data_IF_602190383456
#
_entry.id   IF_602190383456
#
_cell.length_a   1.000
_cell.length_b   1.000
_cell.length_c   1.000
_cell.angle_alpha   90.00
_cell.angle_beta   90.00
_cell.angle_gamma   90.00
#
_symmetry.space_group_name_H-M   'P 1'
#
loop_
_entity.id
_entity.type
_entity.pdbx_description
1 polymer ?
#
# COMPACT_ATOMS: atom_id res chain seq x y z
N UNK A 1 12.00 9.01 37.06
CA UNK A 1 12.29 8.88 35.49
C UNK A 1 12.43 9.59 34.88
N UNK A 2 13.59 10.05 33.84
CA UNK A 2 13.90 10.98 33.31
C UNK A 2 12.77 11.30 31.73
N UNK A 3 12.43 12.79 31.86
CA UNK A 3 11.60 13.23 30.99
C UNK A 3 12.60 13.04 29.43
N UNK A 4 13.78 13.12 29.35
CA UNK A 4 14.33 12.84 28.23
C UNK A 4 14.56 11.76 27.50
N UNK A 5 14.46 10.66 28.21
CA UNK A 5 14.64 9.36 27.32
C UNK A 5 13.61 9.33 27.04
N UNK A 6 12.40 9.52 26.73
CA UNK A 6 11.13 8.83 26.34
C UNK A 6 11.22 10.11 24.61
N UNK A 7 12.38 11.34 25.14
CA UNK A 7 12.22 12.07 23.51
C UNK A 7 13.00 11.19 22.53
N UNK A 8 14.21 10.77 22.91
CA UNK A 8 15.06 9.90 22.38
C UNK A 8 13.89 8.61 21.44
N UNK A 9 13.72 7.98 22.12
CA UNK A 9 12.59 6.47 21.60
C UNK A 9 11.71 7.42 21.05
N UNK A 10 11.22 7.98 21.16
CA UNK A 10 9.86 8.93 20.20
C UNK A 10 10.67 9.58 19.06
N UNK A 11 11.76 10.01 18.93
CA UNK A 11 12.53 10.30 17.47
C UNK A 11 12.77 9.17 16.53
N UNK A 12 13.34 8.18 17.19
CA UNK A 12 13.59 6.60 16.71
C UNK A 12 12.29 6.34 16.10
N UNK A 13 11.57 6.36 17.28
CA UNK A 13 10.14 5.56 16.61
C UNK A 13 9.86 5.98 15.50
N UNK A 14 9.67 7.66 15.31
CA UNK A 14 9.26 8.28 14.21
C UNK A 14 9.85 8.39 12.75
N UNK A 15 10.91 8.47 13.18
CA UNK A 15 11.88 8.17 11.61
C UNK A 15 12.47 6.77 11.39
N UNK A 16 11.83 5.38 11.77
CA UNK A 16 11.94 4.50 11.76
C UNK A 16 10.38 4.38 10.92
N UNK A 17 8.97 4.89 11.18
CA UNK A 17 7.94 4.61 10.78
C UNK A 17 8.21 5.25 9.31
N UNK A 18 8.48 6.91 9.16
CA UNK A 18 8.28 7.96 8.41
C UNK A 18 9.27 7.05 7.11
N UNK A 19 10.86 6.80 7.59
CA UNK A 19 11.62 6.01 6.54
C UNK A 19 11.17 4.47 5.85
N UNK A 20 10.58 3.61 6.76
CA UNK A 20 9.89 2.94 6.40
C UNK A 20 8.35 3.36 5.06
N UNK A 21 7.84 4.20 5.76
CA UNK A 21 6.55 4.38 4.67
C UNK A 21 7.46 4.92 3.36
N UNK A 22 8.71 5.69 3.36
CA UNK A 22 9.29 6.57 2.49
C UNK A 22 9.92 4.88 1.26
N UNK A 23 10.20 4.26 2.30
CA UNK A 23 10.98 2.83 1.16
C UNK A 23 9.70 1.93 0.41
N UNK A 24 8.72 1.86 1.21
CA UNK A 24 7.40 1.25 0.91
C UNK A 24 6.84 2.26 -0.45
N UNK A 25 6.68 3.79 -0.48
CA UNK A 25 6.46 4.46 -1.35
C UNK A 25 7.21 4.27 -2.71
N UNK A 26 8.72 4.74 -2.23
CA UNK A 26 9.36 4.64 -3.26
C UNK A 26 9.45 3.12 -4.25
N UNK A 27 9.55 2.08 -3.27
CA UNK A 27 9.27 0.70 -4.17
C UNK A 27 8.17 0.57 -4.85
N UNK A 28 6.88 0.99 -4.23
CA UNK A 28 5.17 0.83 -5.49
C UNK A 28 5.56 1.77 -6.28
N UNK A 29 6.12 2.74 -6.14
CA UNK A 29 6.08 4.09 -7.43
C UNK A 29 7.27 2.90 -8.44
N UNK A 30 8.01 2.98 -8.27
CA UNK A 30 9.29 2.55 -9.30
C UNK A 30 9.00 0.94 -9.65
N UNK A 31 7.69 0.30 -9.14
CA UNK A 31 6.89 -1.18 -9.37
C UNK A 31 6.19 -0.73 -10.61
N UNK A 32 4.97 0.49 -10.39
CA UNK A 32 4.03 0.73 -11.44
C UNK A 32 4.73 1.97 -11.85
N UNK A 33 5.61 2.93 -12.04
CA UNK A 33 5.46 3.69 -12.73
C UNK A 33 4.74 5.30 -12.23
N UNK A 34 4.26 4.91 -11.58
CA UNK A 34 2.74 5.42 -10.98
C UNK A 34 3.25 6.75 -9.80
N UNK A 35 2.85 7.90 -9.74
CA UNK A 35 3.15 8.96 -8.22
C UNK A 35 1.99 8.13 -7.18
N UNK A 36 2.74 8.24 -6.14
CA UNK A 36 2.18 7.37 -5.18
C UNK A 36 0.85 7.47 -4.71
N UNK A 37 0.48 9.25 -4.94
CA UNK A 37 -0.58 9.94 -4.90
C UNK A 37 -1.61 8.92 -5.88
N UNK A 38 -1.40 8.85 -7.13
CA UNK A 38 -2.28 8.11 -8.31
C UNK A 38 -2.78 6.90 -8.10
N UNK A 39 -1.19 6.07 -7.62
CA UNK A 39 -1.62 4.59 -7.21
C UNK A 39 -2.36 4.25 -6.17
N UNK A 40 -2.39 5.07 -4.70
CA UNK A 40 -3.51 5.28 -3.95
C UNK A 40 -4.83 5.37 -3.56
N UNK A 41 -4.84 6.09 -5.21
CA UNK A 41 -6.54 6.79 -5.45
C UNK A 41 -6.83 5.67 -5.88
N UNK A 42 -6.55 5.05 -7.03
CA UNK A 42 -6.53 3.69 -8.14
C UNK A 42 -6.83 2.63 -7.43
N UNK A 43 -6.43 2.83 -6.42
CA UNK A 43 -6.27 1.53 -5.59
C UNK A 43 -7.36 1.41 -4.36
N UNK A 44 -7.28 2.70 -3.71
CA UNK A 44 -8.63 2.83 -2.89
C UNK A 44 -10.09 2.53 -3.00
N UNK A 45 -10.23 2.72 -4.57
CA UNK A 45 -11.80 2.52 -4.94
C UNK A 45 -11.99 1.17 -4.64
N UNK A 46 -11.10 0.32 -5.06
CA UNK A 46 -11.28 -1.54 -4.98
C UNK A 46 -12.08 -1.60 -3.61
N UNK A 47 -13.24 -1.67 -3.70
CA UNK A 47 -14.14 -2.16 -2.25
C UNK A 47 -15.07 -2.63 -2.50
N UNK A 48 -15.36 -4.01 -1.98
CA UNK A 48 -16.51 -4.90 -2.07
C UNK A 48 -17.33 -4.01 -1.41
N UNK A 49 -19.16 -4.86 -1.78
CA UNK A 49 -19.44 -3.70 -1.43
C UNK A 49 -20.69 -4.80 -0.93
N UNK A 50 -21.09 -4.72 -0.03
CA UNK A 50 -22.54 -5.28 0.94
C UNK A 50 -23.68 -4.89 0.78
N UNK A 51 -25.03 -5.55 -0.34
CA UNK A 51 -26.17 -5.16 -0.16
C UNK A 51 -27.00 -6.10 0.37
N UNK A 52 -27.63 -5.58 1.52
CA UNK A 52 -29.00 -6.23 1.78
C UNK A 52 -30.19 -6.44 0.94
N UNK A 53 -30.44 -6.90 0.79
CA UNK A 53 -32.31 -7.15 -0.28
C UNK A 53 -33.13 -8.19 0.30
N UNK A 54 -34.45 -8.12 0.70
CA UNK A 54 -35.81 -8.71 1.60
C UNK A 54 -34.85 -9.48 2.69
N UNK A 55 -33.62 -9.53 3.49
CA UNK A 55 -32.80 -10.18 4.30
C UNK A 55 -32.56 -11.04 4.30
N UNK A 56 -31.65 -11.20 3.11
CA UNK A 56 -30.87 -11.94 2.33
C UNK A 56 -29.20 -10.97 1.84
N UNK A 57 -28.10 -10.69 2.97
CA UNK A 57 -26.87 -10.29 2.31
C UNK A 57 -26.36 -11.03 1.47
N UNK A 58 -25.76 -10.22 1.00
CA UNK A 58 -24.59 -10.54 -0.41
C UNK A 58 -23.65 -9.13 -0.68
N UNK A 59 -22.41 -9.93 -0.97
CA UNK A 59 -21.28 -9.29 -0.35
C UNK A 59 -20.75 -9.35 -2.59
N UNK A 60 -20.60 -8.49 -2.98
CA UNK A 60 -20.34 -7.88 -4.39
C UNK A 60 -18.63 -8.06 -4.59
N UNK A 61 -17.46 -8.44 -4.87
CA UNK A 61 -16.27 -8.32 -5.07
C UNK A 61 -16.53 -6.56 -5.92
N UNK A 62 -15.14 -6.08 -6.03
CA UNK A 62 -14.65 -4.74 -6.87
C UNK A 62 -14.41 -5.09 -8.11
N UNK A 63 -15.23 -4.61 -8.91
CA UNK A 63 -14.77 -4.44 -10.69
C UNK A 63 -13.68 -4.08 -10.79
N UNK A 64 -12.77 -5.17 -11.34
CA UNK A 64 -11.24 -4.64 -11.40
C UNK A 64 -10.53 -4.66 -13.12
N UNK A 65 -10.75 -3.28 -13.67
CA UNK A 65 -10.12 -2.93 -14.99
C UNK A 65 -9.02 -3.76 -15.09
N UNK A 66 -8.40 -4.17 -16.40
CA UNK A 66 -7.20 -4.74 -16.69
C UNK A 66 -6.23 -4.11 -16.78
N UNK A 67 -6.54 -2.39 -16.20
CA UNK A 67 -5.44 -1.83 -15.97
C UNK A 67 -4.73 -1.83 -14.25
N UNK A 68 -6.01 -1.99 -13.69
CA UNK A 68 -5.42 -2.17 -12.57
C UNK A 68 -5.62 -3.46 -11.76
N UNK A 69 -6.20 -4.60 -12.83
CA UNK A 69 -5.04 -5.73 -12.51
C UNK A 69 -3.83 -5.70 -13.06
N UNK A 70 -3.12 -5.39 -13.94
CA UNK A 70 -1.66 -4.96 -14.59
C UNK A 70 -0.96 -4.53 -13.24
N UNK A 71 -1.50 -3.35 -12.54
CA UNK A 71 -1.14 -2.77 -11.27
C UNK A 71 -0.72 -3.83 -9.84
N UNK A 72 -2.15 -4.24 -9.93
CA UNK A 72 -1.31 -5.26 -8.87
C UNK A 72 -0.94 -6.56 -9.47
N UNK A 73 -0.42 -7.29 -10.45
CA UNK A 73 0.38 -7.57 -10.67
C UNK A 73 1.76 -7.18 -10.75
N UNK A 74 1.95 -5.41 -11.18
CA UNK A 74 2.84 -5.53 -11.23
C UNK A 74 4.00 -4.96 -9.38
N UNK A 75 2.37 -4.89 -8.48
CA UNK A 75 2.97 -4.77 -6.65
C UNK A 75 3.30 -6.05 -6.52
N UNK A 76 3.02 -7.29 -6.88
CA UNK A 76 3.17 -8.53 -6.19
C UNK A 76 4.34 -9.29 -6.50
N UNK A 77 4.92 -8.74 -8.21
CA UNK A 77 5.92 -9.62 -9.01
C UNK A 77 7.47 -9.27 -7.93
N UNK A 78 8.18 -9.84 -7.02
CA UNK A 78 9.00 -9.20 -6.50
C UNK A 78 10.29 -8.83 -7.47
N UNK A 79 10.76 -7.81 -7.42
CA UNK A 79 12.54 -7.27 -8.42
C UNK A 79 13.34 -8.43 -8.32
N UNK A 80 13.33 -8.83 -9.20
CA UNK A 80 14.70 -9.89 -9.56
C UNK A 80 16.13 -8.87 -9.83
N UNK A 81 16.16 -8.34 -8.83
CA UNK A 81 17.71 -7.76 -8.85
C UNK A 81 18.49 -8.64 -8.88
N UNK A 82 18.57 -9.28 -10.23
CA UNK A 82 19.71 -10.15 -10.33
C UNK A 82 21.37 -9.77 -9.21
N UNK A 83 21.61 -10.31 -8.50
CA UNK A 83 22.77 -10.37 -7.83
C UNK A 83 23.82 -10.68 -9.11
N UNK A 84 23.80 -9.52 -9.53
CA UNK A 84 25.33 -9.12 -10.47
C UNK A 84 26.34 -9.61 -9.98
N UNK A 85 27.30 -10.52 -9.55
CA UNK A 85 28.25 -10.50 -9.14
C UNK A 85 29.50 -9.30 -9.62
#
# INVERSE_FOLDING_TARGET
>A
RPMFARTKDAIEAHLTIVFTALAVAREAQNRTGLAIRNLVRQLRTLRSATIAINGAVQTIPPAISPQQHALLDALQRPRTHALGK
#
